data_IF_281442441314
#
_entry.id   IF_281442441314
#
_cell.length_a   1.000
_cell.length_b   1.000
_cell.length_c   1.000
_cell.angle_alpha   90.00
_cell.angle_beta   90.00
_cell.angle_gamma   90.00
#
_symmetry.space_group_name_H-M   'P 1'
#
loop_
_entity.id
_entity.type
_entity.pdbx_description
1 polymer ?
#
# COMPACT_ATOMS: atom_id res chain seq x y z
N UNK A 1 7.98 -24.22 17.56
CA UNK A 1 6.89 -24.08 18.21
C UNK A 1 6.32 -22.34 18.08
N UNK A 2 5.53 -22.29 17.27
CA UNK A 2 4.43 -20.99 16.82
C UNK A 2 4.79 -20.02 17.09
N UNK A 3 4.95 -18.74 16.05
CA UNK A 3 3.34 -18.33 15.60
C UNK A 3 3.58 -17.46 13.91
N UNK A 4 4.16 -18.21 12.67
CA UNK A 4 3.37 -17.55 11.77
C UNK A 4 2.28 -16.69 12.07
N UNK A 5 2.36 -15.97 12.02
CA UNK A 5 1.05 -14.70 12.20
C UNK A 5 0.15 -14.77 11.49
N UNK A 6 -1.04 -15.05 11.96
CA UNK A 6 -2.24 -15.11 11.01
C UNK A 6 -2.53 -14.08 9.93
N UNK A 7 -2.47 -14.60 8.52
CA UNK A 7 -2.78 -13.29 7.70
C UNK A 7 -3.87 -12.35 8.76
N UNK A 8 -3.97 -11.13 8.21
CA UNK A 8 -5.44 -10.24 8.87
C UNK A 8 -6.52 -10.81 8.05
N UNK A 9 -7.17 -10.95 9.27
CA UNK A 9 -8.44 -11.62 9.00
C UNK A 9 -9.31 -10.66 7.79
N UNK A 10 -10.06 -11.28 7.20
CA UNK A 10 -10.59 -10.28 5.78
C UNK A 10 -11.29 -9.40 6.27
N UNK A 11 -11.15 -8.13 6.76
CA UNK A 11 -11.55 -7.13 6.85
C UNK A 11 -12.78 -7.29 5.98
N UNK A 12 -13.93 -6.98 6.85
CA UNK A 12 -15.38 -7.72 6.12
C UNK A 12 -15.75 -5.84 5.48
N UNK A 13 -15.02 -5.28 4.38
CA UNK A 13 -15.08 -4.33 4.47
C UNK A 13 -16.78 -3.81 3.60
N UNK A 14 -18.00 -3.46 4.86
CA UNK A 14 -18.63 -2.49 4.86
C UNK A 14 -18.90 -1.74 4.10
N UNK A 15 -19.17 -1.60 2.71
CA UNK A 15 -18.84 -0.94 1.54
C UNK A 15 -20.74 0.11 1.78
N UNK A 16 -20.12 0.95 2.72
CA UNK A 16 -21.26 2.24 3.13
C UNK A 16 -21.11 3.03 1.99
N UNK A 17 -22.99 3.52 1.56
CA UNK A 17 -22.91 3.97 0.14
C UNK A 17 -23.71 5.17 0.78
N UNK A 18 -23.95 5.71 2.17
CA UNK A 18 -24.48 7.12 2.52
C UNK A 18 -23.53 7.93 3.27
N UNK A 19 -23.35 8.72 3.44
CA UNK A 19 -23.24 9.58 4.61
C UNK A 19 -23.70 9.56 6.21
N UNK A 20 -24.92 9.52 6.01
CA UNK A 20 -25.75 9.03 7.25
C UNK A 20 -25.02 8.22 7.78
N UNK A 21 -25.52 6.47 6.61
CA UNK A 21 -24.58 5.48 7.34
C UNK A 21 -23.34 5.65 8.14
N UNK A 22 -22.36 5.85 6.91
CA UNK A 22 -21.05 6.62 7.87
C UNK A 22 -20.86 7.49 9.32
N UNK A 23 -21.67 8.30 9.46
CA UNK A 23 -21.94 8.88 10.62
C UNK A 23 -22.62 8.13 11.89
N UNK A 24 -23.65 7.14 11.46
CA UNK A 24 -23.95 6.44 12.54
C UNK A 24 -23.15 5.12 12.89
N UNK A 25 -22.29 4.69 12.04
CA UNK A 25 -21.40 3.60 12.34
C UNK A 25 -20.51 4.61 13.46
N UNK A 26 -19.35 5.82 12.94
CA UNK A 26 -18.77 6.04 13.17
C UNK A 26 -19.22 6.85 14.65
N UNK A 27 -20.15 6.64 15.02
CA UNK A 27 -20.95 7.63 16.53
C UNK A 27 -20.68 6.17 17.12
N UNK A 28 -21.83 5.23 16.58
CA UNK A 28 -21.55 3.60 17.55
C UNK A 28 -20.40 3.07 18.34
N UNK A 29 -18.98 3.40 16.76
CA UNK A 29 -17.75 2.92 17.34
C UNK A 29 -17.31 3.92 18.02
N UNK A 30 -17.52 4.95 18.87
CA UNK A 30 -17.20 5.61 19.37
C UNK A 30 -16.15 6.96 18.51
N UNK A 31 -15.83 6.74 17.54
CA UNK A 31 -14.61 6.90 16.72
C UNK A 31 -15.05 9.09 16.57
N UNK A 32 -14.06 9.57 17.08
CA UNK A 32 -14.06 11.13 16.66
C UNK A 32 -13.86 11.62 14.82
N UNK A 33 -14.95 12.79 15.01
CA UNK A 33 -14.51 13.02 13.42
C UNK A 33 -13.37 13.07 12.64
N UNK A 34 -12.50 14.03 13.26
CA UNK A 34 -11.08 14.15 13.28
C UNK A 34 -10.21 12.84 12.70
N UNK A 35 -10.06 11.90 13.75
CA UNK A 35 -9.60 10.97 13.48
C UNK A 35 -9.81 10.21 12.13
N UNK A 36 -11.22 10.32 11.90
CA UNK A 36 -12.21 9.60 10.44
C UNK A 36 -11.38 10.23 9.79
N UNK A 37 -11.73 11.65 9.20
CA UNK A 37 -11.59 12.37 8.58
C UNK A 37 -9.66 12.50 7.99
N UNK A 38 -8.83 12.10 9.01
CA UNK A 38 -7.24 11.83 9.12
C UNK A 38 -7.03 10.82 8.13
N UNK A 39 -7.59 9.08 8.73
CA UNK A 39 -7.93 8.45 8.30
C UNK A 39 -8.14 8.08 6.95
N UNK A 40 -9.24 8.93 6.41
CA UNK A 40 -9.66 9.06 5.18
C UNK A 40 -8.81 9.98 3.96
N UNK A 41 -8.06 10.86 4.28
CA UNK A 41 -7.71 11.65 3.78
C UNK A 41 -8.44 12.78 3.44
N UNK A 42 -9.22 13.50 4.14
CA UNK A 42 -10.42 13.98 3.68
C UNK A 42 -10.56 15.18 4.73
N UNK A 43 -10.67 16.53 4.31
CA UNK A 43 -11.06 17.67 5.14
C UNK A 43 -11.91 17.52 6.11
N UNK A 44 -11.57 18.07 7.50
CA UNK A 44 -12.76 18.21 8.30
C UNK A 44 -13.57 19.19 8.02
N UNK A 45 -13.57 20.31 7.35
CA UNK A 45 -14.35 21.06 7.08
C UNK A 45 -15.49 20.49 5.56
N UNK A 46 -14.50 20.01 4.86
CA UNK A 46 -15.59 19.19 3.68
C UNK A 46 -16.51 18.52 4.17
N UNK A 47 -15.83 17.47 5.25
CA UNK A 47 -16.69 16.48 6.10
C UNK A 47 -17.73 17.36 6.67
N UNK A 48 -18.00 17.74 7.30
CA UNK A 48 -18.61 18.91 7.79
C UNK A 48 -19.92 19.26 7.13
N UNK A 49 -19.79 20.12 6.08
CA UNK A 49 -20.04 20.23 5.33
C UNK A 49 -21.26 19.38 4.41
N UNK A 50 -20.74 18.13 4.08
CA UNK A 50 -21.50 16.70 3.47
C UNK A 50 -22.42 16.69 4.39
N UNK A 51 -21.66 16.44 5.99
CA UNK A 51 -22.72 16.34 7.17
C UNK A 51 -24.12 17.00 6.87
N UNK A 52 -23.75 18.44 7.10
CA UNK A 52 -24.91 19.08 7.17
C UNK A 52 -25.64 19.40 5.96
N UNK A 53 -25.39 18.53 4.55
CA UNK A 53 -25.98 19.16 3.52
C UNK A 53 -25.43 19.84 2.24
N UNK A 54 -24.75 20.67 3.17
CA UNK A 54 -24.33 22.14 2.19
C UNK A 54 -23.38 21.29 1.03
N UNK A 55 -22.43 20.23 1.03
CA UNK A 55 -22.11 19.90 0.13
C UNK A 55 -22.50 18.16 -0.22
N UNK A 56 -22.69 17.90 -1.36
CA UNK A 56 -23.02 16.13 -2.20
C UNK A 56 -21.53 15.61 -2.02
N UNK A 57 -21.46 14.37 -1.62
CA UNK A 57 -20.42 13.51 -1.57
C UNK A 57 -20.08 13.05 -2.47
N UNK A 58 -18.99 12.86 -3.05
CA UNK A 58 -18.53 11.98 -4.27
C UNK A 58 -18.60 10.53 -4.05
N UNK A 59 -19.03 10.04 -5.01
CA UNK A 59 -18.62 8.00 -4.53
C UNK A 59 -17.42 7.91 -3.61
N UNK A 60 -15.61 8.64 -4.54
CA UNK A 60 -14.84 8.01 -3.83
C UNK A 60 -14.15 8.41 -2.68
N UNK A 61 -14.93 9.86 -2.21
CA UNK A 61 -15.12 9.96 -0.97
C UNK A 61 -15.83 9.40 0.29
N UNK A 62 -16.73 8.67 -0.18
CA UNK A 62 -17.95 7.61 0.80
C UNK A 62 -16.53 6.21 0.85
N UNK A 63 -16.02 6.14 -0.11
CA UNK A 63 -15.44 4.66 -0.31
C UNK A 63 -14.02 5.00 0.85
N UNK A 64 -13.61 6.11 0.69
CA UNK A 64 -11.95 6.69 1.45
C UNK A 64 -13.18 6.55 2.94
N UNK A 65 -13.97 7.02 3.11
CA UNK A 65 -14.89 7.78 4.40
C UNK A 65 -15.02 5.98 5.34
N UNK A 66 -15.93 5.33 4.55
CA UNK A 66 -15.87 3.25 4.51
C UNK A 66 -14.90 2.67 5.22
N UNK A 67 -13.83 3.10 4.39
CA UNK A 67 -12.45 1.99 4.44
C UNK A 67 -11.75 2.50 5.65
N UNK A 68 -11.86 4.09 6.09
CA UNK A 68 -10.74 4.76 7.38
C UNK A 68 -11.65 3.96 8.41
N UNK A 69 -12.90 3.86 8.37
CA UNK A 69 -14.13 3.64 9.53
C UNK A 69 -13.83 2.07 9.82
N UNK A 70 -13.67 1.52 8.66
CA UNK A 70 -13.11 0.08 8.84
C UNK A 70 -11.82 -0.35 9.46
N UNK A 71 -10.92 0.61 8.92
CA UNK A 71 -9.81 0.23 9.81
C UNK A 71 -9.42 0.91 11.47
N UNK A 72 -10.18 1.83 11.56
CA UNK A 72 -10.28 2.73 12.79
C UNK A 72 -11.03 1.78 13.71
N UNK A 73 -12.35 0.85 13.77
CA UNK A 73 -13.15 -0.02 13.99
C UNK A 73 -12.29 -1.53 14.60
N UNK A 74 -11.02 -1.47 13.86
CA UNK A 74 -10.33 -2.98 13.78
C UNK A 74 -8.92 -2.64 14.27
N UNK A 75 -8.97 -1.32 14.90
CA UNK A 75 -7.63 -1.56 15.41
C UNK A 75 -6.15 -0.96 14.53
N UNK A 76 -6.20 -0.78 13.07
CA UNK A 76 -5.85 -0.76 11.68
C UNK A 76 -4.72 0.64 11.98
N UNK A 77 -3.45 0.83 12.42
CA UNK A 77 -2.92 1.86 11.82
C UNK A 77 -3.06 2.20 10.99
N UNK A 78 -3.13 3.69 10.75
CA UNK A 78 -3.25 4.82 9.37
C UNK A 78 -2.19 4.34 8.63
N UNK A 79 -2.98 4.57 7.32
CA UNK A 79 -1.67 4.56 6.16
C UNK A 79 -0.67 5.32 6.63
N UNK A 80 0.69 5.00 6.15
CA UNK A 80 1.88 5.63 6.45
C UNK A 80 2.06 6.94 5.40
N UNK A 81 2.51 7.64 5.71
CA UNK A 81 2.03 9.06 4.79
C UNK A 81 3.28 9.03 3.62
N UNK A 82 2.53 9.43 2.36
CA UNK A 82 3.15 9.31 0.99
C UNK A 82 4.98 9.33 0.96
N UNK A 83 5.66 10.09 1.56
CA UNK A 83 6.91 10.16 1.54
C UNK A 83 7.76 9.12 2.06
N UNK A 84 6.99 8.52 2.83
CA UNK A 84 7.65 7.04 3.81
C UNK A 84 7.51 5.81 3.15
N UNK A 85 6.50 6.20 2.31
CA UNK A 85 6.12 4.52 1.09
C UNK A 85 6.78 4.69 0.43
N UNK A 86 6.78 6.38 -0.14
CA UNK A 86 7.98 5.97 -1.76
C UNK A 86 9.49 5.90 -0.74
N UNK A 87 10.21 6.14 0.49
CA UNK A 87 11.30 6.42 0.81
C UNK A 87 11.47 4.59 1.39
N UNK A 88 10.53 3.83 1.61
CA UNK A 88 10.60 2.55 2.08
C UNK A 88 10.83 1.76 0.27
N UNK A 89 9.84 1.94 -0.20
CA UNK A 89 10.23 1.20 -1.52
C UNK A 89 11.68 1.69 -2.40
N UNK A 90 12.04 2.88 -2.29
CA UNK A 90 13.56 3.29 -2.49
C UNK A 90 14.59 2.31 -2.48
N UNK A 91 14.58 2.15 -0.69
CA UNK A 91 14.83 1.19 -0.01
C UNK A 91 15.24 -0.13 -0.28
N UNK A 92 14.43 -0.93 -0.45
CA UNK A 92 13.47 -1.56 -1.15
C UNK A 92 14.23 -2.08 -2.23
N UNK A 93 13.75 -1.32 -3.20
CA UNK A 93 14.43 -1.94 -4.78
C UNK A 93 16.43 -1.30 -4.57
N UNK A 94 17.08 -0.97 -3.75
CA UNK A 94 18.64 -0.83 -3.51
C UNK A 94 18.68 -2.30 -3.28
N UNK A 95 18.44 -2.61 -2.06
CA UNK A 95 18.63 -4.38 -1.62
C UNK A 95 18.27 -5.08 -2.22
N UNK A 96 17.24 -5.04 -3.69
CA UNK A 96 17.17 -5.94 -4.27
C UNK A 96 18.34 -5.59 -5.45
N UNK A 97 18.48 -4.93 -5.77
CA UNK A 97 19.50 -4.35 -6.99
C UNK A 97 21.04 -4.89 -6.31
N UNK A 98 21.25 -4.82 -5.14
CA UNK A 98 22.37 -5.24 -4.44
C UNK A 98 22.50 -6.51 -3.97
N UNK A 99 21.36 -7.75 -3.94
CA UNK A 99 21.01 -8.62 -4.11
C UNK A 99 21.54 -9.82 -4.92
N UNK A 100 21.00 -9.39 -5.93
CA UNK A 100 20.53 -9.58 -8.03
C UNK A 100 21.55 -8.70 -8.98
N UNK A 101 22.49 -8.18 -8.49
CA UNK A 101 23.56 -7.70 -8.97
C UNK A 101 22.81 -6.51 -10.18
N UNK A 102 21.36 -6.06 -9.71
CA UNK A 102 20.54 -5.06 -10.82
C UNK A 102 21.23 -4.08 -10.66
N UNK A 103 21.02 -3.29 -11.73
CA UNK A 103 21.68 -1.92 -11.69
C UNK A 103 20.27 -0.59 -10.92
N UNK A 104 20.45 -0.14 -10.00
CA UNK A 104 19.92 0.74 -9.19
C UNK A 104 19.40 1.88 -9.72
N UNK A 105 20.39 2.48 -10.58
CA UNK A 105 20.30 3.37 -11.30
C UNK A 105 19.05 3.79 -12.30
N UNK A 106 18.78 2.68 -13.16
CA UNK A 106 18.11 1.96 -14.39
C UNK A 106 16.97 1.66 -13.62
N UNK A 107 16.74 0.81 -12.01
CA UNK A 107 15.74 0.41 -11.24
C UNK A 107 14.94 1.73 -10.57
N UNK A 108 15.57 2.59 -10.38
CA UNK A 108 15.51 4.17 -9.91
C UNK A 108 14.41 5.30 -10.68
N UNK A 109 15.06 4.69 -11.89
CA UNK A 109 15.03 5.90 -13.17
C UNK A 109 12.98 6.08 -13.17
N UNK A 110 12.93 7.46 -13.83
CA UNK A 110 11.03 7.53 -13.45
C UNK A 110 10.67 6.90 -14.81
N UNK A 111 9.54 6.26 -14.43
CA UNK A 111 8.98 5.59 -15.35
C UNK A 111 8.25 6.54 -16.81
N UNK A 112 9.17 6.08 -17.54
CA UNK A 112 8.36 7.12 -18.80
C UNK A 112 7.27 6.03 -19.26
N UNK A 113 6.80 4.91 -19.08
CA UNK A 113 5.99 4.09 -19.73
C UNK A 113 6.68 3.13 -20.55
N UNK A 114 8.40 3.18 -20.57
CA UNK A 114 9.29 2.11 -22.10
C UNK A 114 9.53 1.24 -21.45
N UNK A 115 8.50 -0.33 -22.04
CA UNK A 115 9.08 -1.14 -21.78
C UNK A 115 10.52 -1.67 -22.74
N UNK A 116 11.45 -2.33 -22.36
CA UNK A 116 12.57 -3.06 -23.09
C UNK A 116 12.99 -4.45 -22.50
N UNK A 117 11.77 -4.86 -23.04
CA UNK A 117 11.51 -7.08 -22.52
C UNK A 117 12.93 -7.49 -22.64
N UNK A 118 13.81 -6.79 -24.07
CA UNK A 118 14.92 -7.55 -24.55
C UNK A 118 16.65 -7.03 -24.09
N UNK A 119 15.99 -6.16 -23.14
CA UNK A 119 17.13 -5.84 -22.92
C UNK A 119 17.70 -6.58 -21.07
N UNK A 120 18.46 -7.64 -20.77
CA UNK A 120 19.10 -8.28 -20.12
C UNK A 120 19.35 -7.36 -18.77
N UNK A 121 19.78 -5.77 -18.43
CA UNK A 121 19.94 -4.92 -17.59
C UNK A 121 18.37 -4.44 -17.16
N UNK A 122 17.53 -3.65 -18.16
CA UNK A 122 16.08 -3.44 -17.57
C UNK A 122 15.05 -4.60 -17.30
N UNK A 123 15.53 -5.41 -17.83
CA UNK A 123 14.46 -6.95 -17.23
C UNK A 123 15.48 -7.09 -15.42
N UNK A 124 16.29 -6.82 -15.08
CA UNK A 124 16.98 -7.17 -13.54
C UNK A 124 16.18 -5.82 -13.21
N UNK A 125 16.75 -4.82 -13.59
CA UNK A 125 16.03 -3.33 -13.09
C UNK A 125 14.34 -3.80 -12.76
N UNK A 126 13.36 -3.99 -13.68
CA UNK A 126 12.24 -4.28 -13.74
C UNK A 126 12.03 -5.36 -12.36
N UNK A 127 12.47 -6.55 -12.38
CA UNK A 127 12.58 -7.37 -11.40
C UNK A 127 12.57 -7.11 -9.94
N UNK A 128 13.74 -6.12 -9.70
CA UNK A 128 13.99 -5.43 -8.57
C UNK A 128 12.65 -4.81 -8.03
N UNK A 129 12.06 -4.07 -8.99
CA UNK A 129 11.15 -2.85 -8.68
C UNK A 129 9.95 -3.81 -8.59
N UNK A 130 9.61 -5.01 -8.97
CA UNK A 130 8.20 -5.31 -8.86
C UNK A 130 8.39 -6.26 -7.49
N UNK A 131 9.71 -6.64 -7.10
CA UNK A 131 10.10 -7.04 -5.56
C UNK A 131 9.49 -5.88 -4.54
N UNK A 132 10.04 -4.80 -4.89
CA UNK A 132 10.16 -4.08 -4.43
C UNK A 132 8.80 -3.18 -3.74
N UNK A 133 7.82 -3.27 -5.25
CA UNK A 133 6.37 -3.05 -4.59
C UNK A 133 5.59 -4.31 -4.09
N UNK A 134 6.09 -5.00 -4.08
CA UNK A 134 5.46 -6.52 -3.63
C UNK A 134 5.67 -6.37 -1.75
N UNK A 135 7.24 -6.14 -1.46
CA UNK A 135 7.63 -6.10 -0.18
C UNK A 135 7.01 -4.83 0.73
N UNK A 136 6.86 -3.94 -0.33
CA UNK A 136 6.06 -2.41 0.47
C UNK A 136 4.79 -2.48 0.56
N UNK A 137 4.09 -2.82 0.02
CA UNK A 137 2.61 -3.60 0.30
C UNK A 137 2.37 -4.71 0.81
N UNK A 138 3.63 -5.31 1.36
CA UNK A 138 3.14 -6.48 2.33
C UNK A 138 3.73 -6.28 3.90
N UNK A 139 5.27 -4.97 3.70
CA UNK A 139 5.92 -4.79 5.36
C UNK A 139 4.81 -3.64 5.80
N UNK A 140 4.63 -2.32 4.70
CA UNK A 140 4.03 -1.49 5.33
C UNK A 140 2.26 -1.73 5.41
N UNK A 141 1.86 -3.31 5.14
CA UNK A 141 0.26 -2.82 5.15
C UNK A 141 -0.46 -2.12 4.21
N UNK A 142 -0.06 -1.44 2.85
CA UNK A 142 -0.18 -0.26 2.34
C UNK A 142 -1.17 -0.47 1.31
N UNK A 143 -2.20 -0.27 0.66
CA UNK A 143 -3.27 -0.51 -0.47
C UNK A 143 -1.75 -0.12 -1.98
N UNK A 144 -1.74 -0.76 -3.02
CA UNK A 144 -1.30 -1.14 -4.13
C UNK A 144 -1.77 0.50 -4.99
N UNK A 145 -2.31 0.96 -4.51
CA UNK A 145 -3.53 2.29 -5.06
C UNK A 145 -2.22 3.44 -4.27
N UNK A 146 -2.14 3.41 -3.00
CA UNK A 146 -1.65 4.57 -2.15
C UNK A 146 -0.21 4.24 -2.63
N UNK A 147 0.85 3.40 -2.98
CA UNK A 147 1.88 2.71 -3.39
C UNK A 147 1.79 3.05 -4.80
N UNK A 148 1.64 3.15 -5.83
CA UNK A 148 1.25 3.55 -7.24
C UNK A 148 1.06 5.23 -7.04
N UNK A 149 0.32 6.15 -6.14
CA UNK A 149 0.61 6.83 -6.01
C UNK A 149 1.39 7.95 -5.25
N UNK A 150 2.41 6.80 -4.18
CA UNK A 150 3.40 7.45 -3.66
C UNK A 150 5.00 7.04 -4.71
N UNK A 151 4.69 6.45 -5.65
CA UNK A 151 5.53 6.52 -6.27
C UNK A 151 5.39 6.91 -7.52
N UNK A 152 4.61 7.17 -8.06
CA UNK A 152 4.40 8.27 -9.49
C UNK A 152 4.47 7.37 -10.26
N UNK A 153 3.43 6.06 -10.16
CA UNK A 153 3.20 4.80 -11.48
C UNK A 153 1.54 4.63 -11.03
N UNK A 154 1.68 4.06 -12.29
CA UNK A 154 0.23 3.43 -12.27
C UNK A 154 -0.39 2.32 -11.62
N UNK A 155 -1.54 1.78 -11.02
CA UNK A 155 -1.87 1.32 -10.14
C UNK A 155 -1.72 -0.33 -10.77
N UNK A 156 -2.44 -0.16 -12.08
CA UNK A 156 -2.15 -1.51 -12.91
C UNK A 156 -0.59 -1.88 -12.95
N UNK A 157 0.60 -1.43 -12.93
CA UNK A 157 1.84 -1.86 -12.88
C UNK A 157 2.02 -2.40 -11.58
N UNK A 158 2.10 -1.55 -10.63
CA UNK A 158 2.02 -2.19 -9.04
C UNK A 158 1.10 -3.28 -9.03
N UNK A 159 -0.28 -3.39 -9.20
CA UNK A 159 -0.98 -4.77 -9.14
C UNK A 159 -0.21 -6.07 -9.95
N UNK A 160 0.00 -5.74 -11.25
CA UNK A 160 0.91 -6.36 -12.03
C UNK A 160 1.95 -6.87 -11.64
N UNK A 161 2.56 -6.21 -10.66
CA UNK A 161 3.79 -6.70 -10.19
C UNK A 161 4.00 -7.24 -9.09
N UNK A 162 2.67 -6.94 -8.37
CA UNK A 162 2.62 -7.58 -7.35
C UNK A 162 2.24 -9.42 -6.93
N UNK A 163 1.02 -8.95 -7.96
CA UNK A 163 0.28 -10.72 -7.95
C UNK A 163 1.60 -11.64 -9.14
N UNK A 164 2.53 -11.26 -9.90
CA UNK A 164 3.93 -11.85 -10.72
C UNK A 164 4.40 -12.55 -9.48
N UNK A 165 4.94 -11.58 -8.20
CA UNK A 165 6.11 -12.26 -6.98
C UNK A 165 5.13 -13.03 -6.50
N UNK A 166 3.76 -12.84 -6.33
CA UNK A 166 3.08 -13.80 -5.36
C UNK A 166 2.66 -15.19 -6.07
N UNK A 167 2.29 -15.29 -7.33
CA UNK A 167 2.33 -16.27 -8.16
C UNK A 167 3.98 -17.19 -7.68
N UNK A 168 4.76 -16.46 -7.53
CA UNK A 168 6.18 -16.92 -7.50
C UNK A 168 6.58 -17.15 -6.14
N UNK A 169 5.68 -17.36 -5.09
CA UNK A 169 5.99 -16.95 -3.44
C UNK A 169 6.72 -18.63 -3.06
N UNK A 170 6.28 -19.61 -4.04
CA UNK A 170 6.52 -20.81 -4.12
C UNK A 170 7.72 -21.75 -4.36
N UNK A 171 8.45 -20.35 -5.08
CA UNK A 171 10.00 -20.53 -5.23
C UNK A 171 10.77 -20.50 -3.73
N UNK A 172 11.41 -21.09 -3.46
CA UNK A 172 12.15 -21.14 -2.14
C UNK A 172 13.52 -19.88 -1.95
N UNK A 173 13.65 -20.05 -3.67
CA UNK A 173 14.92 -18.35 -3.72
C UNK A 173 14.09 -17.46 -3.78
N UNK A 174 13.03 -17.31 -3.94
CA UNK A 174 12.50 -15.80 -4.07
C UNK A 174 12.01 -15.52 -2.53
N UNK A 175 11.18 -16.70 -1.97
CA UNK A 175 10.87 -16.58 -0.35
C UNK A 175 12.30 -15.94 0.48
N UNK A 176 13.42 -16.92 0.40
CA UNK A 176 14.55 -17.00 1.23
C UNK A 176 14.96 -14.94 1.05
N UNK A 177 14.82 -14.83 -0.46
CA UNK A 177 15.12 -13.45 -0.96
C UNK A 177 14.40 -12.36 -0.32
N UNK A 178 13.01 -12.50 -0.39
CA UNK A 178 12.47 -11.65 0.24
C UNK A 178 12.17 -11.24 1.87
N UNK A 179 12.84 -12.66 2.21
CA UNK A 179 13.09 -12.60 4.05
C UNK A 179 14.08 -11.86 4.26
N UNK A 180 15.34 -11.95 3.47
CA UNK A 180 16.41 -11.18 3.29
C UNK A 180 16.84 -9.59 3.14
N UNK A 181 15.80 -9.06 2.52
CA UNK A 181 15.34 -8.02 2.00
C UNK A 181 14.68 -7.68 3.03
N UNK A 182 13.69 -7.99 3.53
CA UNK A 182 13.06 -7.26 4.64
C UNK A 182 13.53 -7.36 5.53
N UNK A 183 14.68 -7.92 6.54
CA UNK A 183 15.23 -8.36 7.15
C UNK A 183 16.31 -6.89 6.97
N UNK A 184 16.60 -6.64 5.76
CA UNK A 184 17.71 -5.58 5.83
C UNK A 184 17.05 -4.28 5.43
N UNK A 185 15.49 -3.65 4.97
CA UNK A 185 15.18 -2.76 5.30
C UNK A 185 14.22 -2.04 6.56
N UNK A 186 13.84 -2.91 7.40
CA UNK A 186 13.08 -2.80 8.56
C UNK A 186 14.51 -2.95 9.57
N UNK A 187 15.29 -3.42 9.42
CA UNK A 187 16.66 -3.50 10.60
C UNK A 187 16.33 -4.52 11.42
N UNK A 188 14.69 -5.17 11.37
CA UNK A 188 14.63 -6.36 12.54
C UNK A 188 15.15 -8.17 11.96
N UNK A 189 15.93 -8.66 12.72
CA UNK A 189 16.45 -10.45 12.45
C UNK A 189 15.29 -11.10 12.17
N UNK A 190 15.26 -11.97 10.95
CA UNK A 190 13.99 -13.00 10.74
C UNK A 190 14.19 -13.98 10.59
#
# INVERSE_FOLDING_TARGET
>A
MSLIGALPRKSNCRQLSTVSAIEALRQAAGHNMQALCIAAGVSVRAYRDIVRGKAEPQPRTLIKLSRALDRLSSGEPPSPPPALIAAFWRAAVLVFCAETGADATLALAPDDGTSRPMDPAWMRAARARQLAYYLTHVELQVSLTALAEACGTSKQRVHKAASTVEDRRDDPEIDALLSRAAAAVTGMPR
#
